data_IF_977129823004
#
_entry.id   IF_977129823004
#
_cell.length_a   1.000
_cell.length_b   1.000
_cell.length_c   1.000
_cell.angle_alpha   90.00
_cell.angle_beta   90.00
_cell.angle_gamma   90.00
#
_symmetry.space_group_name_H-M   'P 1'
#
loop_
_entity.id
_entity.type
_entity.pdbx_description
1 polymer ?
#
# COMPACT_ATOMS: atom_id res chain seq x y z
N UNK A 1 29.42 12.36 -67.42
CA UNK A 1 28.14 10.97 -67.22
C UNK A 1 28.80 10.77 -66.14
N UNK A 2 28.17 11.15 -64.91
CA UNK A 2 28.70 10.28 -63.24
C UNK A 2 27.74 9.57 -63.26
N UNK A 3 27.43 8.14 -62.70
CA UNK A 3 26.90 7.78 -62.03
C UNK A 3 27.80 6.78 -60.94
N UNK A 4 27.32 7.26 -60.00
CA UNK A 4 27.83 7.16 -58.45
C UNK A 4 26.99 5.60 -57.69
N UNK A 5 27.18 4.70 -57.58
CA UNK A 5 26.37 3.79 -56.72
C UNK A 5 26.08 4.28 -55.40
N UNK A 6 24.60 4.65 -54.49
CA UNK A 6 24.30 4.85 -53.12
C UNK A 6 23.56 4.01 -52.49
N UNK A 7 24.14 3.14 -51.74
CA UNK A 7 24.21 2.45 -50.00
C UNK A 7 24.28 2.60 -49.76
N UNK A 8 23.58 3.89 -48.67
CA UNK A 8 23.30 4.50 -47.23
C UNK A 8 21.82 4.84 -46.89
N UNK A 9 21.24 3.83 -47.36
CA UNK A 9 19.80 4.01 -46.34
C UNK A 9 19.93 3.57 -44.88
N UNK A 10 20.57 4.59 -44.77
CA UNK A 10 20.88 5.03 -42.96
C UNK A 10 19.94 3.99 -41.97
N UNK A 11 19.45 2.97 -42.15
CA UNK A 11 18.45 2.49 -41.67
C UNK A 11 19.00 2.70 -39.83
N UNK A 12 18.91 3.27 -39.13
CA UNK A 12 19.59 3.43 -37.53
C UNK A 12 18.09 3.58 -36.72
N UNK A 13 17.89 2.29 -37.10
CA UNK A 13 16.61 1.84 -36.25
C UNK A 13 16.67 1.90 -34.47
N UNK A 14 16.54 2.91 -33.97
CA UNK A 14 16.96 3.63 -32.73
C UNK A 14 16.40 2.58 -31.80
N UNK A 15 17.70 2.41 -31.11
CA UNK A 15 16.40 1.53 -29.94
C UNK A 15 15.47 2.08 -28.85
N UNK A 16 14.52 1.40 -29.19
CA UNK A 16 13.59 1.90 -28.44
C UNK A 16 12.52 0.36 -27.88
N UNK A 17 13.79 -0.70 -27.22
CA UNK A 17 12.73 -1.67 -26.41
C UNK A 17 13.40 -2.33 -25.53
N UNK A 18 13.71 -0.63 -24.41
CA UNK A 18 13.59 -0.67 -23.36
C UNK A 18 12.27 -0.09 -22.13
N UNK A 19 11.36 -0.23 -23.13
CA UNK A 19 9.89 0.49 -22.52
C UNK A 19 9.20 0.08 -22.10
N UNK A 20 9.19 -1.20 -21.81
CA UNK A 20 8.23 -2.38 -21.36
C UNK A 20 8.85 -2.93 -19.96
N UNK A 21 9.67 -2.01 -18.93
CA UNK A 21 9.90 -2.04 -17.70
C UNK A 21 8.21 -2.32 -17.26
N UNK A 22 7.86 -3.34 -16.43
CA UNK A 22 6.22 -3.68 -16.27
C UNK A 22 6.10 -2.63 -14.91
N UNK A 23 5.92 -1.11 -14.89
CA UNK A 23 5.69 -0.62 -13.68
C UNK A 23 4.57 -1.11 -13.23
N UNK A 24 4.74 -1.53 -11.97
CA UNK A 24 3.85 -2.43 -10.96
C UNK A 24 2.72 -1.56 -11.06
N UNK A 25 1.20 -2.53 -11.44
CA UNK A 25 0.33 -2.10 -10.81
C UNK A 25 0.27 -1.01 -9.79
N UNK A 26 -0.88 0.12 -9.87
CA UNK A 26 -1.35 0.61 -8.83
C UNK A 26 -1.60 0.22 -7.28
N UNK A 27 -3.06 -0.92 -7.85
CA UNK A 27 -3.46 -1.84 -7.35
C UNK A 27 -2.25 -2.92 -7.02
N UNK A 28 -1.16 -3.29 -7.49
CA UNK A 28 -0.61 -4.38 -6.31
C UNK A 28 0.21 -3.85 -5.21
N UNK A 29 0.81 -2.32 -5.55
CA UNK A 29 1.12 -1.40 -4.67
C UNK A 29 0.15 -1.38 -3.59
N UNK A 30 -0.87 -1.07 -3.96
CA UNK A 30 -1.83 -0.66 -3.19
C UNK A 30 -2.57 -2.03 -2.11
N UNK A 31 -2.46 -3.20 -2.86
CA UNK A 31 -2.49 -4.16 -2.25
C UNK A 31 -1.76 -4.77 -1.20
N UNK A 32 -0.33 -4.46 -1.34
CA UNK A 32 0.49 -4.38 -0.40
C UNK A 32 0.81 -3.59 0.64
N UNK A 33 0.26 -2.35 0.36
CA UNK A 33 0.41 -1.54 1.71
C UNK A 33 -1.08 -1.94 2.93
N UNK A 34 -2.09 -2.33 1.83
CA UNK A 34 -2.99 -2.90 2.89
C UNK A 34 -2.92 -3.86 3.49
N UNK A 35 -2.06 -5.20 3.14
CA UNK A 35 -1.35 -6.28 3.72
C UNK A 35 -0.08 -5.75 5.07
N UNK A 36 0.25 -4.68 4.85
CA UNK A 36 1.29 -4.39 5.75
C UNK A 36 0.42 -3.73 6.93
N UNK A 37 -0.70 -3.00 6.39
CA UNK A 37 -1.31 -2.09 7.61
C UNK A 37 -2.33 -3.17 8.65
N UNK A 38 -2.35 -4.24 7.88
CA UNK A 38 -3.21 -5.61 8.58
C UNK A 38 -2.39 -5.95 9.17
N UNK A 39 -0.87 -6.49 8.67
CA UNK A 39 0.38 -6.71 9.78
C UNK A 39 0.43 -5.86 10.57
N UNK A 40 0.66 -4.88 10.26
CA UNK A 40 1.03 -4.01 11.43
C UNK A 40 -0.22 -4.06 12.55
N UNK A 41 -1.06 -3.91 12.53
CA UNK A 41 -2.58 -4.35 13.72
C UNK A 41 -2.14 -6.00 14.24
N UNK A 42 -1.92 -6.80 13.62
CA UNK A 42 -1.70 -7.99 14.18
C UNK A 42 -0.04 -8.21 14.56
N UNK A 43 1.02 -7.49 14.80
CA UNK A 43 2.09 -7.90 15.04
C UNK A 43 2.28 -7.40 16.32
N UNK A 44 3.00 -9.09 17.04
CA UNK A 44 3.02 -8.96 18.55
C UNK A 44 4.05 -8.17 19.16
N UNK A 45 4.78 -7.07 18.54
CA UNK A 45 6.15 -6.82 18.60
C UNK A 45 5.82 -5.03 18.76
N UNK A 46 6.61 -4.43 19.76
CA UNK A 46 6.42 -2.98 19.43
C UNK A 46 7.83 -2.45 18.09
N UNK A 47 8.98 -3.30 18.14
CA UNK A 47 9.58 -3.47 17.06
C UNK A 47 9.48 -4.05 15.58
N UNK A 48 8.74 -4.63 15.42
CA UNK A 48 7.70 -5.20 14.49
C UNK A 48 6.74 -4.08 13.69
N UNK A 49 6.14 -3.77 14.87
CA UNK A 49 5.03 -2.39 14.30
C UNK A 49 5.77 -1.69 13.66
N UNK A 50 6.67 -0.81 14.64
CA UNK A 50 7.60 0.23 13.85
C UNK A 50 8.12 0.03 12.37
N UNK A 51 8.71 -0.79 12.71
CA UNK A 51 9.11 -1.24 11.12
C UNK A 51 8.28 -1.61 10.19
N UNK A 52 6.95 -2.13 10.16
CA UNK A 52 5.69 -1.87 9.12
C UNK A 52 5.37 -0.75 8.80
N UNK A 53 5.36 0.09 9.92
CA UNK A 53 4.48 1.69 9.83
C UNK A 53 5.80 2.58 8.76
N UNK A 54 7.06 2.05 9.24
CA UNK A 54 8.00 3.00 8.15
C UNK A 54 7.67 2.40 6.66
N UNK A 55 6.98 1.03 6.25
CA UNK A 55 7.19 0.42 5.03
C UNK A 55 6.34 1.04 4.39
N UNK A 56 4.99 1.19 5.78
CA UNK A 56 3.37 1.03 4.95
C UNK A 56 3.92 3.25 4.34
N UNK A 57 4.65 4.04 5.45
CA UNK A 57 4.81 5.05 4.75
C UNK A 57 5.84 5.31 3.59
N UNK A 58 6.70 4.62 3.15
CA UNK A 58 7.79 4.27 1.70
C UNK A 58 6.53 4.09 0.97
N UNK A 59 5.99 3.13 0.97
CA UNK A 59 4.90 2.68 -0.41
C UNK A 59 3.40 3.53 -0.42
N UNK A 60 3.39 4.72 0.80
CA UNK A 60 2.57 5.09 0.15
C UNK A 60 2.59 6.48 0.10
N UNK A 61 4.09 7.18 0.07
CA UNK A 61 4.90 7.99 -1.10
C UNK A 61 5.54 6.94 -2.18
N UNK A 62 5.33 6.23 -2.73
CA UNK A 62 5.83 5.93 -4.17
C UNK A 62 3.93 5.50 -4.52
N UNK A 63 3.49 5.27 -3.67
CA UNK A 63 1.66 5.33 -4.40
C UNK A 63 1.43 6.87 -4.88
N UNK A 64 1.40 8.02 -4.09
CA UNK A 64 1.12 9.27 -4.46
C UNK A 64 1.93 9.50 -5.78
N UNK A 65 3.13 8.86 -5.91
CA UNK A 65 4.58 9.80 -6.82
C UNK A 65 3.96 8.92 -8.10
N UNK A 66 2.73 7.56 -7.94
CA UNK A 66 2.84 6.47 -9.17
C UNK A 66 2.17 7.27 -10.23
N UNK A 67 2.75 7.22 -12.00
CA UNK A 67 2.20 7.85 -12.90
C UNK A 67 0.51 7.29 -13.45
N UNK A 68 0.04 6.48 -13.38
CA UNK A 68 -0.73 5.64 -13.67
C UNK A 68 -2.20 5.66 -12.52
N UNK A 69 -1.82 6.19 -11.53
CA UNK A 69 -2.64 6.68 -9.97
C UNK A 69 -3.16 7.94 -10.78
N UNK A 70 -4.87 7.99 -10.25
CA UNK A 70 -5.78 9.15 -10.56
C UNK A 70 -5.45 9.88 -9.62
N UNK A 71 -5.62 11.34 -9.95
CA UNK A 71 -5.11 12.63 -9.52
C UNK A 71 -5.76 12.52 -7.57
N UNK A 72 -7.19 12.03 -7.81
CA UNK A 72 -7.72 11.75 -6.20
C UNK A 72 -7.11 10.51 -5.75
N UNK A 73 -6.97 9.69 -6.42
CA UNK A 73 -6.50 8.24 -5.44
C UNK A 73 -4.49 8.62 -5.01
N UNK A 74 -4.16 9.57 -5.64
CA UNK A 74 -2.81 10.32 -5.10
C UNK A 74 -3.07 11.42 -3.80
N UNK A 75 -4.43 12.04 -4.11
CA UNK A 75 -4.50 12.86 -2.90
C UNK A 75 -4.73 11.80 -1.69
N UNK A 76 -5.35 10.91 -1.40
CA UNK A 76 -5.51 9.93 -0.59
C UNK A 76 -4.23 9.21 0.01
N UNK A 77 -3.70 8.81 -1.18
CA UNK A 77 -2.10 8.06 -0.37
C UNK A 77 -1.50 9.15 0.25
N UNK A 78 -1.23 10.61 -0.31
CA UNK A 78 -0.71 11.68 0.63
C UNK A 78 -1.12 12.02 1.87
N UNK A 79 -2.30 12.31 2.04
CA UNK A 79 -2.99 11.97 3.02
C UNK A 79 -2.95 11.20 3.53
N UNK A 80 -3.19 9.64 3.87
CA UNK A 80 -3.05 8.59 4.26
C UNK A 80 -1.18 8.64 4.88
N UNK A 81 -0.09 9.02 3.85
CA UNK A 81 1.58 8.97 4.08
C UNK A 81 1.11 9.98 5.20
N UNK A 82 0.82 11.41 5.21
CA UNK A 82 1.04 12.30 6.15
C UNK A 82 -0.12 11.86 8.13
N UNK A 83 -0.69 11.08 7.68
CA UNK A 83 -1.58 10.66 8.71
C UNK A 83 -0.86 9.12 9.64
N UNK A 84 0.29 8.39 8.75
CA UNK A 84 0.96 7.70 9.17
C UNK A 84 2.13 7.83 9.85
N UNK A 85 2.95 8.76 9.28
CA UNK A 85 3.86 9.94 9.67
C UNK A 85 3.44 10.59 10.79
N UNK A 86 2.28 10.96 11.36
CA UNK A 86 2.07 11.32 12.29
C UNK A 86 1.75 10.33 13.77
N UNK A 87 1.82 9.17 12.95
CA UNK A 87 1.14 7.98 13.76
C UNK A 87 2.54 7.31 14.57
N UNK A 88 3.41 7.63 13.71
CA UNK A 88 4.82 7.39 13.96
C UNK A 88 5.66 8.19 14.56
N UNK A 89 5.59 9.17 14.60
CA UNK A 89 6.08 10.77 15.67
C UNK A 89 5.56 10.38 17.22
N UNK A 90 4.36 9.92 17.32
CA UNK A 90 3.38 9.90 18.40
C UNK A 90 3.91 8.87 19.33
N UNK A 91 4.58 7.53 19.37
CA UNK A 91 4.67 6.80 20.35
C UNK A 91 6.22 7.00 21.08
N UNK A 92 5.86 7.28 22.02
CA UNK A 92 6.44 6.47 23.41
C UNK A 92 5.30 5.39 24.48
N UNK A 93 3.96 5.87 24.18
CA UNK A 93 3.47 5.29 25.16
C UNK A 93 1.77 5.20 24.75
N UNK A 94 1.49 5.04 23.64
CA UNK A 94 0.37 4.25 23.12
C UNK A 94 -0.24 3.03 23.35
N UNK A 95 -0.75 2.55 24.09
CA UNK A 95 -1.12 1.14 23.79
C UNK A 95 -2.12 1.28 22.65
N UNK A 96 -1.76 1.13 21.15
CA UNK A 96 -2.56 0.61 20.29
C UNK A 96 -3.04 -0.50 20.53
N UNK A 97 -4.42 -0.75 20.43
CA UNK A 97 -5.02 -1.36 20.82
C UNK A 97 -5.27 -2.48 20.01
N UNK A 98 -4.22 -3.69 20.71
CA UNK A 98 -3.82 -4.76 20.21
C UNK A 98 -5.58 -5.48 19.99
N UNK A 99 -5.81 -5.55 18.24
CA UNK A 99 -6.87 -6.57 18.20
C UNK A 99 -6.69 -7.68 19.38
N UNK A 100 -7.71 -7.80 20.26
CA UNK A 100 -7.71 -8.56 21.04
C UNK A 100 -7.29 -10.38 20.31
N UNK A 101 -6.03 -10.71 20.64
CA UNK A 101 -6.07 -11.94 20.19
C UNK A 101 -7.19 -12.81 20.70
N UNK A 102 -7.14 -13.57 19.37
CA UNK A 102 -8.80 -14.20 19.81
C UNK A 102 -8.91 -15.70 20.31
N UNK A 103 -8.40 -15.27 21.75
CA UNK A 103 -8.30 -16.28 23.02
C UNK A 103 -9.08 -15.71 24.09
N UNK A 104 -9.48 -14.62 23.99
CA UNK A 104 -10.47 -14.54 25.19
C UNK A 104 -12.36 -14.68 24.47
N UNK A 105 -13.03 -16.05 24.72
CA UNK A 105 -14.38 -15.66 24.09
C UNK A 105 -14.88 -15.38 25.90
N UNK A 106 -14.92 -13.85 25.65
CA UNK A 106 -16.22 -13.26 26.59
C UNK A 106 -17.25 -13.27 25.22
N UNK A 107 -18.27 -13.99 26.10
CA UNK A 107 -19.88 -14.03 25.41
C UNK A 107 -20.44 -12.63 25.70
N UNK A 108 -19.77 -11.68 26.05
CA UNK A 108 -20.85 -10.59 26.90
C UNK A 108 -20.46 -9.60 25.65
N UNK A 109 -19.12 -9.53 24.74
CA UNK A 109 -19.36 -8.82 23.43
C UNK A 109 -19.91 -8.14 22.81
N UNK A 110 -21.33 -7.57 23.49
CA UNK A 110 -22.24 -7.11 22.27
C UNK A 110 -22.75 -8.23 21.16
N UNK A 111 -23.85 -8.91 21.75
CA UNK A 111 -24.75 -9.56 20.77
C UNK A 111 -25.69 -8.59 20.52
N UNK A 112 -25.44 -8.00 19.12
CA UNK A 112 -26.07 -6.99 18.32
C UNK A 112 -27.60 -7.54 18.07
N UNK A 113 -28.06 -8.93 18.49
CA UNK A 113 -29.31 -8.80 18.49
C UNK A 113 -29.94 -9.84 19.96
N UNK A 114 -30.91 -9.67 20.61
CA UNK A 114 -31.63 -10.25 21.74
C UNK A 114 -32.47 -11.40 21.25
N UNK A 115 -32.01 -12.49 21.04
CA UNK A 115 -33.25 -13.37 21.18
C UNK A 115 -34.52 -13.56 22.13
N UNK A 116 -35.67 -13.28 21.64
CA UNK A 116 -36.82 -13.57 22.16
C UNK A 116 -36.72 -14.45 22.89
N UNK A 117 -36.32 -15.58 23.99
CA UNK A 117 -36.23 -16.34 24.10
C UNK A 117 -37.94 -17.22 24.86
N UNK A 118 -38.70 -16.56 24.17
CA UNK A 118 -40.67 -16.90 24.42
C UNK A 118 -41.28 -16.83 23.52
N UNK A 119 -41.76 -17.83 22.37
CA UNK A 119 -42.83 -18.14 21.90
C UNK A 119 -44.13 -18.53 23.16
N UNK A 120 -45.02 -18.07 23.30
CA UNK A 120 -45.73 -18.31 24.20
C UNK A 120 -47.13 -18.74 23.17
#
# INVERSE_FOLDING_TARGET
MSQFPDPTSSDTGSDSDAADMPHMPPAALLAGTLALMTGHAQACCEGQRAAMARKVITHLSMLSAHPDASPNFKAIAANLHSLWVRLLKQDPEQPQQALPSADHFDPHRVLWHTTPETLQ
#
